data_IF_461784667517
#
_entry.id   IF_461784667517
#
_cell.length_a   1.000
_cell.length_b   1.000
_cell.length_c   1.000
_cell.angle_alpha   90.00
_cell.angle_beta   90.00
_cell.angle_gamma   90.00
#
_symmetry.space_group_name_H-M   'P 1'
#
loop_
_entity.id
_entity.type
_entity.pdbx_description
1 polymer ?
#
# COMPACT_ATOMS: atom_id res chain seq x y z
N UNK A 1 39.75 8.99 -10.03
CA UNK A 1 39.03 8.22 -8.65
C UNK A 1 38.38 9.33 -8.35
N UNK A 2 36.95 9.39 -8.44
CA UNK A 2 36.39 9.73 -7.45
C UNK A 2 35.27 9.12 -6.92
N UNK A 3 35.85 8.82 -5.35
CA UNK A 3 34.84 8.37 -4.71
C UNK A 3 33.54 8.94 -4.58
N UNK A 4 32.79 8.45 -5.15
CA UNK A 4 31.28 8.69 -5.22
C UNK A 4 31.09 8.83 -3.20
N UNK A 5 30.92 9.36 -2.88
CA UNK A 5 30.82 10.33 -1.43
C UNK A 5 29.38 9.53 -1.40
N UNK A 6 28.83 8.53 -1.44
CA UNK A 6 27.62 7.12 -0.98
C UNK A 6 27.36 7.36 -0.22
N UNK A 7 26.02 8.61 0.33
CA UNK A 7 25.66 9.13 1.60
C UNK A 7 25.27 8.08 2.05
N UNK A 8 25.39 7.91 3.19
CA UNK A 8 25.28 6.18 4.36
C UNK A 8 23.72 6.82 5.05
N UNK A 9 23.28 7.50 4.12
CA UNK A 9 21.32 7.31 4.29
C UNK A 9 20.49 6.16 3.25
N UNK A 10 21.46 5.66 2.59
CA UNK A 10 20.59 4.34 1.78
C UNK A 10 21.36 3.01 2.50
N UNK A 11 22.04 2.42 3.51
CA UNK A 11 21.61 1.99 3.82
C UNK A 11 20.69 1.31 4.51
N UNK A 12 19.59 2.25 5.01
CA UNK A 12 18.43 2.26 5.46
C UNK A 12 17.05 1.82 4.56
N UNK A 13 17.40 1.72 3.36
CA UNK A 13 16.02 2.07 1.98
C UNK A 13 15.77 0.49 2.32
N UNK A 14 14.74 -0.26 2.06
CA UNK A 14 14.17 -1.35 1.76
C UNK A 14 13.14 -1.12 0.88
N UNK A 15 13.69 -2.15 -0.66
CA UNK A 15 13.25 -1.92 -1.35
C UNK A 15 12.42 -2.99 -1.95
N UNK A 16 10.72 -3.40 -2.22
CA UNK A 16 10.27 -3.96 -2.56
C UNK A 16 9.59 -3.62 -4.20
N UNK A 17 9.08 -5.17 -4.65
CA UNK A 17 8.92 -4.72 -6.13
C UNK A 17 7.30 -4.59 -6.38
N UNK A 18 6.48 -4.42 -6.65
CA UNK A 18 4.85 -4.15 -6.61
C UNK A 18 4.23 -4.80 -8.18
N UNK A 19 3.46 -5.84 -8.34
CA UNK A 19 3.76 -6.07 -9.28
C UNK A 19 2.28 -7.01 -9.59
N UNK A 20 1.32 -6.82 -10.31
CA UNK A 20 -0.21 -7.03 -10.33
C UNK A 20 0.04 -8.01 -11.48
N UNK A 21 -0.85 -9.16 -11.01
CA UNK A 21 -1.07 -10.65 -12.09
C UNK A 21 -1.95 -9.87 -13.52
N UNK A 22 -1.57 -10.98 -14.27
CA UNK A 22 -2.43 -10.56 -15.73
C UNK A 22 -3.77 -11.71 -15.14
N UNK A 23 -4.69 -10.54 -15.83
CA UNK A 23 -6.22 -10.58 -15.91
C UNK A 23 -7.04 -11.55 -16.42
N UNK A 24 -6.35 -12.68 -16.97
CA UNK A 24 -6.91 -14.40 -16.90
C UNK A 24 -7.29 -15.07 -15.48
N UNK A 25 -6.90 -14.33 -14.32
CA UNK A 25 -7.40 -15.23 -13.26
C UNK A 25 -8.52 -14.28 -12.84
N UNK A 26 -9.76 -14.53 -12.75
CA UNK A 26 -10.95 -13.63 -12.13
C UNK A 26 -10.68 -12.52 -11.10
N UNK A 27 -9.78 -13.24 -10.15
CA UNK A 27 -8.78 -12.37 -9.20
C UNK A 27 -7.69 -11.15 -9.93
N UNK A 28 -8.39 -10.15 -9.85
CA UNK A 28 -6.60 -9.41 -9.52
C UNK A 28 -6.17 -9.03 -8.67
N UNK A 29 -5.10 -10.01 -8.57
CA UNK A 29 -4.29 -10.04 -7.27
C UNK A 29 -2.88 -9.11 -7.77
N UNK A 30 -2.16 -8.18 -6.63
CA UNK A 30 -1.38 -7.54 -6.37
C UNK A 30 -0.07 -8.41 -5.31
N UNK A 31 0.96 -8.76 -6.44
CA UNK A 31 2.39 -9.43 -5.45
C UNK A 31 3.21 -8.23 -5.40
N UNK A 32 3.69 -8.49 -3.87
CA UNK A 32 4.97 -7.69 -3.16
C UNK A 32 6.11 -8.41 -3.22
N UNK A 33 6.97 -8.42 -3.66
CA UNK A 33 8.35 -9.44 -3.58
C UNK A 33 9.47 -8.54 -2.82
N UNK A 34 10.36 -8.89 -2.22
CA UNK A 34 11.77 -8.44 -1.51
C UNK A 34 12.15 -7.92 -3.18
N UNK A 35 12.88 -7.04 -3.32
CA UNK A 35 13.89 -6.50 -4.59
C UNK A 35 14.71 -7.50 -4.97
N UNK A 36 15.66 -8.08 -3.44
CA UNK A 36 16.87 -8.81 -3.88
C UNK A 36 16.29 -10.77 -4.19
N UNK A 37 15.22 -10.93 -3.67
CA UNK A 37 13.89 -12.18 -4.11
C UNK A 37 13.15 -12.44 -4.69
N UNK A 38 12.83 -11.49 -6.19
CA UNK A 38 11.83 -12.17 -6.76
C UNK A 38 10.99 -13.50 -7.05
N UNK A 39 11.55 -14.31 -6.66
CA UNK A 39 11.22 -15.52 -6.70
C UNK A 39 9.99 -15.67 -5.41
N UNK A 40 10.28 -14.81 -4.42
CA UNK A 40 9.68 -14.91 -3.56
C UNK A 40 8.46 -13.75 -3.38
N UNK A 41 7.47 -14.24 -3.21
CA UNK A 41 5.98 -13.22 -3.09
C UNK A 41 5.84 -13.34 -1.55
N UNK A 42 6.45 -12.08 -0.94
CA UNK A 42 6.33 -11.62 0.91
C UNK A 42 4.93 -11.37 0.91
N UNK A 43 4.09 -10.59 0.23
CA UNK A 43 2.72 -10.08 0.80
C UNK A 43 1.85 -10.49 -0.86
N UNK A 44 0.45 -10.53 -0.78
CA UNK A 44 -0.27 -10.24 -1.56
C UNK A 44 -1.67 -9.36 -1.48
N UNK A 45 -2.21 -8.23 -2.23
CA UNK A 45 -3.29 -7.97 -2.03
C UNK A 45 -4.12 -8.53 -3.10
N UNK A 46 -5.20 -9.00 -2.83
CA UNK A 46 -6.64 -9.48 -3.29
C UNK A 46 -8.23 -8.50 -2.60
N UNK A 47 -8.60 -8.53 -4.20
CA UNK A 47 -10.09 -7.82 -3.86
C UNK A 47 -11.07 -8.90 -3.41
N UNK A 48 -12.13 -7.85 -2.83
CA UNK A 48 -13.53 -8.74 -2.44
C UNK A 48 -14.45 -8.06 -2.62
N UNK A 49 -15.70 -8.18 -3.25
CA UNK A 49 -16.44 -6.94 -3.46
C UNK A 49 -18.01 -8.24 -2.22
N UNK A 50 -17.88 -7.42 -1.30
CA UNK A 50 -19.10 -7.65 -0.47
C UNK A 50 -20.71 -6.10 -1.11
N UNK A 51 -21.59 -6.57 -0.37
CA UNK A 51 -22.78 -5.90 -1.34
C UNK A 51 -22.90 -4.20 -1.04
N UNK A 52 -22.46 -3.56 0.16
CA UNK A 52 -22.22 -2.04 0.36
C UNK A 52 -20.66 -1.75 0.24
N UNK A 53 -19.48 -2.61 0.00
CA UNK A 53 -18.36 -1.75 0.38
C UNK A 53 -17.50 -3.04 -0.76
N UNK A 54 -16.17 -2.45 -1.05
CA UNK A 54 -15.17 -3.31 -1.82
C UNK A 54 -13.97 -3.24 -0.82
N UNK A 55 -13.63 -4.44 -0.39
CA UNK A 55 -12.53 -4.81 0.58
C UNK A 55 -11.34 -5.89 0.17
N UNK A 56 -10.36 -4.82 0.11
CA UNK A 56 -8.71 -5.42 -0.30
C UNK A 56 -8.00 -5.80 0.90
N UNK A 57 -7.63 -7.40 0.83
CA UNK A 57 -6.95 -7.94 2.03
C UNK A 57 -5.42 -7.55 1.67
N UNK A 58 -4.46 -7.47 2.37
CA UNK A 58 -3.46 -7.50 2.75
C UNK A 58 -2.70 -8.84 3.41
N UNK A 59 -2.67 -10.01 2.38
CA UNK A 59 -2.02 -11.63 3.03
C UNK A 59 -0.77 -11.08 3.00
N UNK A 60 0.09 -11.57 4.06
CA UNK A 60 1.40 -12.34 4.47
C UNK A 60 1.35 -13.51 3.76
N UNK A 61 1.79 -14.07 2.51
CA UNK A 61 2.08 -15.08 1.55
C UNK A 61 2.91 -16.34 2.66
N UNK A 62 3.74 -16.35 3.16
CA UNK A 62 4.29 -18.06 3.70
C UNK A 62 3.12 -17.95 4.98
N UNK A 63 2.31 -17.14 5.97
CA UNK A 63 1.74 -17.42 6.78
C UNK A 63 -0.04 -17.51 6.18
N UNK A 64 -0.22 -17.28 5.19
CA UNK A 64 -1.98 -17.06 4.41
C UNK A 64 -2.21 -16.58 5.94
N UNK A 65 -1.71 -15.36 6.73
CA UNK A 65 -2.93 -14.13 7.39
C UNK A 65 -2.59 -13.16 6.67
N UNK A 66 -4.14 -12.79 6.93
CA UNK A 66 -4.49 -11.34 6.77
C UNK A 66 -3.80 -10.66 7.49
N UNK A 67 -3.37 -9.43 7.03
CA UNK A 67 -2.63 -8.46 8.29
C UNK A 67 -3.32 -7.23 8.10
N UNK A 68 -3.94 -6.88 6.96
CA UNK A 68 -4.73 -5.49 6.72
C UNK A 68 -5.41 -5.89 5.94
N UNK A 69 -6.56 -4.95 6.17
CA UNK A 69 -7.99 -4.69 5.79
C UNK A 69 -7.91 -3.10 4.54
N UNK A 70 -8.29 -2.73 3.65
CA UNK A 70 -8.73 -1.81 3.23
C UNK A 70 -9.72 -1.56 2.71
N UNK A 71 -10.68 -0.58 2.81
CA UNK A 71 -11.99 -0.61 2.85
C UNK A 71 -12.36 0.70 2.15
N UNK A 72 -13.59 0.87 1.04
CA UNK A 72 -13.83 1.62 -0.24
C UNK A 72 -15.47 0.89 -0.17
N UNK A 73 -16.02 2.46 -0.34
CA UNK A 73 -17.54 2.21 -0.72
C UNK A 73 -17.40 1.57 -2.35
N UNK A 74 -18.55 1.25 -2.12
CA UNK A 74 -18.88 0.92 -3.75
C UNK A 74 -19.82 2.55 -4.79
N UNK A 75 -19.78 3.46 -3.77
CA UNK A 75 -20.73 4.58 -3.87
C UNK A 75 -20.23 5.64 -2.79
N UNK A 76 -20.21 6.74 -3.51
CA UNK A 76 -19.34 7.56 -2.29
C UNK A 76 -17.62 7.70 -2.05
N UNK A 77 -17.44 8.05 -1.21
CA UNK A 77 -15.99 8.46 -1.07
C UNK A 77 -15.70 8.11 0.55
N UNK A 78 -14.76 7.41 0.95
CA UNK A 78 -14.26 7.11 2.44
C UNK A 78 -12.94 6.17 2.04
N UNK A 79 -11.92 5.94 2.36
CA UNK A 79 -10.67 4.72 2.74
C UNK A 79 -10.59 4.85 3.66
N UNK A 80 -10.25 3.22 4.33
CA UNK A 80 -10.33 3.32 5.73
C UNK A 80 -9.26 1.64 5.84
N UNK A 81 -8.52 1.77 6.72
CA UNK A 81 -7.44 0.70 6.78
C UNK A 81 -7.56 0.29 8.35
N UNK A 82 -7.84 -1.47 8.44
CA UNK A 82 -8.13 -2.37 9.46
C UNK A 82 -6.64 -3.54 9.86
N UNK A 83 -6.71 -3.42 11.24
CA UNK A 83 -5.70 -4.84 10.74
C UNK A 83 -6.44 -5.55 12.16
N UNK A 84 -6.96 -7.13 11.95
CA UNK A 84 -7.44 -8.24 12.35
C UNK A 84 -7.52 -8.16 14.08
N UNK A 85 -5.73 -7.07 14.32
CA UNK A 85 -6.19 -7.06 15.67
C UNK A 85 -6.20 -6.16 16.74
N UNK A 86 -6.78 -5.11 15.63
CA UNK A 86 -7.55 -4.11 16.25
C UNK A 86 -9.27 -4.45 16.75
N UNK A 87 -9.36 -3.53 18.14
CA UNK A 87 -10.25 -3.83 19.08
C UNK A 87 -11.49 -3.57 17.15
N UNK A 88 -12.73 -4.31 17.76
CA UNK A 88 -13.83 -3.57 17.02
C UNK A 88 -13.95 -2.51 16.77
N UNK A 89 -14.61 -1.71 15.34
CA UNK A 89 -14.79 -0.37 14.71
C UNK A 89 -13.69 0.30 14.94
N UNK A 90 -12.62 0.16 15.17
CA UNK A 90 -11.12 0.50 15.06
C UNK A 90 -10.50 0.66 13.75
N UNK A 91 -10.56 2.12 13.12
CA UNK A 91 -9.61 1.55 11.65
C UNK A 91 -8.99 3.55 11.72
N UNK A 92 -8.32 3.14 10.80
CA UNK A 92 -7.54 4.09 10.44
C UNK A 92 -8.18 5.00 8.92
N UNK A 93 -8.18 6.29 8.85
CA UNK A 93 -9.07 6.69 8.05
C UNK A 93 -7.96 7.71 7.05
N UNK A 94 -8.03 7.36 5.88
CA UNK A 94 -7.40 8.55 5.04
C UNK A 94 -8.13 9.53 4.28
N UNK A 95 -8.10 10.87 4.24
CA UNK A 95 -8.58 11.57 4.16
C UNK A 95 -8.33 12.98 3.16
N UNK A 96 -9.00 13.04 2.11
CA UNK A 96 -8.31 13.85 1.27
C UNK A 96 -7.79 15.58 2.35
N UNK A 97 -6.82 16.49 1.15
CA UNK A 97 -6.11 17.29 1.57
C UNK A 97 -7.18 18.31 1.27
N UNK A 98 -7.54 19.26 2.03
CA UNK A 98 -8.04 20.57 1.83
C UNK A 98 -7.11 21.12 1.37
N UNK A 99 -7.95 21.91 -0.21
CA UNK A 99 -7.05 23.07 -0.79
C UNK A 99 -7.17 24.16 0.29
N UNK A 100 -7.09 24.43 1.29
CA UNK A 100 -6.56 25.64 2.02
C UNK A 100 -5.22 25.06 3.30
N UNK A 101 -4.75 24.11 2.93
CA UNK A 101 -3.70 23.22 3.42
C UNK A 101 -1.96 23.70 2.48
N UNK A 102 -1.26 24.09 3.19
CA UNK A 102 0.10 24.39 2.40
C UNK A 102 0.38 22.71 1.62
N UNK A 103 0.09 22.03 2.34
CA UNK A 103 0.76 20.78 1.76
C UNK A 103 -0.58 20.51 0.96
N UNK A 104 -1.41 21.13 0.29
CA UNK A 104 -1.85 20.57 -0.30
C UNK A 104 -1.87 20.38 -2.02
N UNK A 105 -1.95 19.10 -2.62
CA UNK A 105 -1.59 18.93 -3.94
C UNK A 105 -2.99 17.76 -3.90
N UNK A 106 -3.27 17.92 -5.70
CA UNK A 106 -4.39 17.18 -6.31
C UNK A 106 -4.48 16.06 -5.73
N UNK A 107 -5.30 15.36 -5.28
CA UNK A 107 -5.38 13.69 -5.38
C UNK A 107 -4.68 13.24 -3.54
N UNK A 108 -3.85 14.51 -2.76
CA UNK A 108 -3.11 13.79 -1.40
C UNK A 108 -4.55 13.62 -0.33
N UNK A 109 -3.69 12.51 -0.28
CA UNK A 109 -4.56 12.03 1.21
C UNK A 109 -3.74 12.21 2.70
N UNK A 110 -4.36 12.71 3.43
CA UNK A 110 -3.76 12.38 5.14
C UNK A 110 -4.28 11.75 5.65
N UNK A 111 -3.69 10.87 6.72
CA UNK A 111 -3.86 10.15 8.28
C UNK A 111 -3.03 10.23 8.94
N UNK A 112 -3.75 10.13 10.14
CA UNK A 112 -3.46 10.40 11.38
C UNK A 112 -3.06 8.58 12.22
N UNK A 113 -1.91 8.28 12.97
CA UNK A 113 -2.00 7.38 13.44
C UNK A 113 -1.38 7.25 14.44
N UNK A 114 -1.24 6.04 15.64
CA UNK A 114 -0.55 6.44 16.79
C UNK A 114 0.42 5.59 16.56
N UNK A 115 2.16 6.38 16.86
CA UNK A 115 3.00 5.70 16.70
C UNK A 115 4.45 6.05 18.39
N UNK A 116 4.79 5.46 18.50
CA UNK A 116 6.17 5.41 19.49
C UNK A 116 6.91 7.05 19.38
N UNK A 117 6.94 7.43 20.38
CA UNK A 117 8.17 8.75 20.23
C UNK A 117 9.71 8.26 20.12
N UNK A 118 9.98 8.90 19.17
CA UNK A 118 11.51 8.68 18.66
C UNK A 118 12.04 8.91 20.17
N UNK A 119 12.99 7.71 20.94
CA UNK A 119 13.72 8.23 21.37
C UNK A 119 14.92 9.24 20.82
N UNK A 120 14.95 10.18 21.54
CA UNK A 120 15.90 11.29 21.15
C UNK A 120 16.98 10.72 21.93
N UNK A 121 18.23 9.86 21.29
CA UNK A 121 19.29 9.52 22.02
C UNK A 121 20.22 10.97 22.43
N UNK A 122 19.15 10.69 23.69
CA UNK A 122 20.03 12.00 24.18
C UNK A 122 20.94 12.00 25.09
N UNK A 123 22.15 11.89 23.90
CA UNK A 123 23.58 12.60 24.24
C UNK A 123 23.39 13.47 25.02
N UNK A 124 22.70 13.40 26.62
CA UNK A 124 22.80 13.50 27.78
C UNK A 124 24.72 14.11 27.43
N UNK A 125 24.83 15.65 27.85
CA UNK A 125 26.51 15.95 28.00
C UNK A 125 26.66 15.20 29.35
N UNK A 126 27.21 14.36 29.04
CA UNK A 126 27.91 13.43 30.42
C UNK A 126 28.95 14.89 31.38
N UNK A 127 28.30 15.30 31.97
CA UNK A 127 28.85 16.95 32.78
C UNK A 127 30.06 15.86 33.22
N UNK A 128 31.40 16.69 32.64
CA UNK A 128 32.69 15.69 33.69
C UNK A 128 33.10 15.77 34.93
N UNK A 129 32.21 14.79 35.08
CA UNK A 129 32.71 13.84 36.72
C UNK A 129 34.05 13.59 36.42
N UNK A 130 35.16 13.91 36.69
CA UNK A 130 36.40 13.57 36.56
C UNK A 130 36.16 11.96 37.04
N UNK A 131 37.03 11.03 35.88
CA UNK A 131 37.14 9.56 36.21
C UNK A 131 38.25 9.13 37.50
N UNK A 132 37.69 8.80 38.31
CA UNK A 132 38.20 8.08 39.32
C UNK A 132 38.57 6.90 39.20
N UNK A 133 40.11 6.53 39.10
CA UNK A 133 40.81 5.12 38.31
C UNK A 133 40.81 4.35 39.26
N UNK A 134 39.77 3.81 39.27
CA UNK A 134 39.59 2.09 40.32
C UNK A 134 38.64 1.11 39.95
N UNK A 135 39.00 0.44 39.18
CA UNK A 135 38.92 -1.11 39.61
C UNK A 135 39.00 -1.96 38.41
N UNK A 136 40.08 -2.81 38.23
CA UNK A 136 40.25 -3.63 37.13
C UNK A 136 39.60 -4.84 37.12
N UNK A 137 38.64 -4.69 36.52
CA UNK A 137 37.57 -5.66 35.96
C UNK A 137 38.09 -6.74 34.92
N UNK A 138 38.70 -8.24 35.87
CA UNK A 138 39.72 -8.86 34.49
C UNK A 138 38.22 -8.88 33.44
N UNK A 139 38.75 -8.79 32.62
CA UNK A 139 38.27 -9.78 31.26
C UNK A 139 38.75 -11.37 31.34
N UNK A 140 37.64 -11.78 31.50
CA UNK A 140 37.53 -13.38 31.59
C UNK A 140 37.58 -13.98 29.64
N UNK A 141 38.89 -14.18 28.98
CA UNK A 141 38.53 -14.87 28.23
C UNK A 141 38.83 -16.41 28.20
N UNK A 142 37.55 -16.69 28.35
CA UNK A 142 37.40 -18.52 27.72
C UNK A 142 37.76 -18.88 26.64
N UNK A 143 39.09 -19.15 26.40
CA UNK A 143 38.80 -19.91 24.85
C UNK A 143 38.51 -21.11 24.99
N UNK A 144 38.38 -21.41 23.58
CA UNK A 144 38.37 -23.25 23.10
C UNK A 144 37.74 -23.95 23.14
N UNK A 145 36.81 -24.61 22.51
CA UNK A 145 36.57 -25.75 22.23
C UNK A 145 35.99 -25.91 20.71
N UNK A 146 37.72 -26.40 19.50
CA UNK A 146 37.24 -27.22 18.27
C UNK A 146 36.32 -28.03 18.62
N UNK A 147 35.21 -28.50 17.47
CA UNK A 147 34.62 -29.30 16.59
C UNK A 147 34.08 -29.49 15.29
N UNK A 148 35.41 -30.17 14.91
CA UNK A 148 35.59 -30.60 13.36
C UNK A 148 34.24 -31.37 13.13
N UNK A 149 33.25 -30.24 12.75
CA UNK A 149 32.54 -31.97 12.26
C UNK A 149 32.27 -31.73 10.24
N UNK A 150 32.93 -32.93 9.76
CA UNK A 150 32.21 -33.37 8.22
C UNK A 150 30.99 -32.94 7.62
N UNK A 151 31.07 -32.39 6.56
CA UNK A 151 29.67 -32.06 5.77
C UNK A 151 29.42 -33.55 5.18
N UNK A 152 28.60 -34.32 5.41
CA UNK A 152 27.99 -35.83 4.31
C UNK A 152 27.50 -34.93 2.92
N UNK A 153 28.16 -35.79 1.96
CA UNK A 153 27.82 -35.65 0.59
C UNK A 153 26.75 -36.11 0.41
N UNK A 154 25.31 -35.33 -0.18
CA UNK A 154 24.59 -35.75 -0.40
C UNK A 154 24.05 -35.71 -1.62
N UNK A 155 24.29 -35.90 -2.98
CA UNK A 155 23.58 -36.22 -3.98
C UNK A 155 22.72 -36.07 -4.54
N UNK A 156 21.44 -34.60 -5.01
CA UNK A 156 20.38 -34.64 -4.93
C UNK A 156 20.23 -34.75 -6.71
N UNK A 157 19.68 -36.08 -7.39
CA UNK A 157 19.41 -36.05 -8.34
C UNK A 157 18.41 -35.41 -8.92
N UNK A 158 17.55 -34.86 -9.60
CA UNK A 158 16.30 -34.11 -9.65
C UNK A 158 15.54 -35.04 -10.57
N UNK A 159 14.63 -35.77 -9.53
CA UNK A 159 13.29 -36.36 -9.88
C UNK A 159 12.58 -35.46 -10.52
N UNK A 160 12.38 -35.53 -11.98
CA UNK A 160 11.68 -35.67 -13.20
C UNK A 160 10.10 -36.62 -12.88
N UNK A 161 9.59 -35.00 -12.22
CA UNK A 161 7.78 -35.53 -12.20
C UNK A 161 7.04 -35.28 -13.62
N UNK A 162 6.92 -36.51 -14.62
CA UNK A 162 6.38 -36.57 -15.80
C UNK A 162 4.96 -36.37 -15.50
N UNK A 163 4.77 -35.14 -16.04
CA UNK A 163 2.91 -34.82 -15.91
C UNK A 163 2.24 -36.12 -17.07
N UNK A 164 1.26 -37.04 -17.01
CA UNK A 164 0.82 -37.50 -18.23
C UNK A 164 -0.05 -36.75 -19.05
N UNK A 165 0.55 -37.42 -20.43
CA UNK A 165 -0.03 -36.71 -21.00
C UNK A 165 -1.70 -36.68 -21.36
N UNK A 166 -2.79 -35.90 -21.67
CA UNK A 166 -3.65 -35.63 -21.71
C UNK A 166 -4.34 -36.30 -23.43
N UNK A 167 -4.71 -37.49 -23.23
CA UNK A 167 -5.35 -37.86 -23.95
C UNK A 167 -6.69 -37.42 -24.99
N UNK A 168 -6.74 -36.44 -25.92
CA UNK A 168 -7.87 -35.91 -26.70
C UNK A 168 -8.95 -37.44 -26.28
N UNK A 169 -9.74 -37.26 -25.62
CA UNK A 169 -11.40 -38.07 -26.53
C UNK A 169 -12.37 -37.99 -25.47
N UNK A 170 -12.95 -36.69 -25.51
CA UNK A 170 -14.07 -35.78 -25.76
C UNK A 170 -15.43 -36.90 -24.80
N UNK A 171 -15.47 -37.30 -23.20
CA UNK A 171 -15.87 -37.36 -22.62
C UNK A 171 -16.03 -36.56 -21.09
N UNK A 172 -17.24 -35.74 -20.81
CA UNK A 172 -17.24 -35.09 -19.63
C UNK A 172 -16.80 -36.29 -18.63
N UNK A 173 -16.24 -35.61 -17.34
CA UNK A 173 -15.48 -35.76 -16.50
C UNK A 173 -17.18 -36.11 -15.14
N UNK A 174 -16.93 -37.83 -14.87
CA UNK A 174 -17.74 -37.74 -13.30
C UNK A 174 -17.94 -36.47 -12.10
N UNK A 175 -19.24 -36.31 -11.77
CA UNK A 175 -19.13 -35.22 -11.36
C UNK A 175 -18.59 -35.43 -9.98
N UNK A 176 -17.72 -34.60 -8.98
CA UNK A 176 -16.93 -35.00 -7.96
C UNK A 176 -17.56 -35.44 -6.52
N UNK A 177 -17.73 -36.67 -5.82
CA UNK A 177 -18.30 -36.77 -5.02
C UNK A 177 -18.94 -35.63 -3.26
N UNK A 178 -19.71 -35.32 -3.26
CA UNK A 178 -19.56 -34.26 -2.54
C UNK A 178 -19.34 -35.00 -1.11
N UNK A 179 -18.22 -34.61 -0.66
CA UNK A 179 -17.47 -35.17 1.02
C UNK A 179 -18.24 -34.02 1.33
N UNK A 180 -19.27 -33.99 2.27
CA UNK A 180 -19.50 -33.76 3.34
C UNK A 180 -18.67 -33.90 4.32
N UNK A 181 -18.06 -32.49 5.01
CA UNK A 181 -16.87 -32.27 6.10
C UNK A 181 -18.09 -31.90 6.80
N UNK A 182 -18.05 -32.51 7.98
CA UNK A 182 -18.86 -32.15 8.92
C UNK A 182 -17.45 -31.43 9.79
N UNK A 183 -18.05 -30.62 10.75
CA UNK A 183 -16.45 -29.82 11.35
C UNK A 183 -16.50 -30.33 12.59
N UNK A 184 -15.62 -30.73 13.59
CA UNK A 184 -15.42 -31.95 14.23
C UNK A 184 -15.78 -30.90 15.76
N UNK A 185 -16.89 -31.81 16.06
CA UNK A 185 -17.76 -31.50 17.77
C UNK A 185 -16.35 -31.01 18.59
N UNK A 186 -16.90 -30.36 19.36
CA UNK A 186 -16.24 -29.29 20.05
C UNK A 186 -15.86 -30.35 21.45
N UNK A 187 -14.62 -31.06 21.90
CA UNK A 187 -14.85 -32.05 22.76
C UNK A 187 -14.22 -31.35 24.05
N UNK A 188 -15.59 -30.92 24.81
CA UNK A 188 -15.46 -30.49 26.11
C UNK A 188 -14.22 -31.36 26.72
N UNK A 189 -13.30 -30.81 27.27
CA UNK A 189 -12.14 -31.69 28.48
C UNK A 189 -13.23 -31.89 29.78
N UNK A 190 -12.87 -33.16 29.60
CA UNK A 190 -13.36 -34.22 30.37
C UNK A 190 -12.37 -33.54 31.92
N UNK A 191 -13.09 -33.34 32.63
CA UNK A 191 -12.31 -33.23 34.47
C UNK A 191 -11.98 -34.43 35.49
N UNK A 192 -11.18 -34.91 34.94
CA UNK A 192 -10.85 -36.40 35.24
C UNK A 192 -9.97 -36.12 37.03
N UNK A 193 -10.83 -35.59 37.72
CA UNK A 193 -10.14 -35.53 39.34
C UNK A 193 -9.32 -37.02 39.25
N UNK A 194 -8.38 -36.86 39.12
CA UNK A 194 -7.76 -38.25 40.00
C UNK A 194 -6.27 -37.60 40.41
N UNK A 195 -6.50 -37.81 41.89
CA UNK A 195 -5.78 -37.16 43.28
C UNK A 195 -4.31 -38.28 42.91
N UNK A 196 -2.89 -38.27 42.42
CA UNK A 196 -1.96 -38.54 42.89
C UNK A 196 -0.95 -37.74 43.10
N UNK A 197 -0.49 -37.21 44.63
CA UNK A 197 0.40 -36.82 45.03
C UNK A 197 1.17 -37.70 43.99
N UNK A 198 2.40 -36.44 43.70
CA UNK A 198 3.74 -36.62 43.29
C UNK A 198 4.50 -35.34 43.55
N UNK A 199 5.72 -34.99 44.73
CA UNK A 199 5.93 -33.88 44.60
C UNK A 199 7.52 -33.86 43.64
N UNK A 200 6.85 -32.67 42.86
CA UNK A 200 7.88 -32.35 41.45
C UNK A 200 7.68 -30.49 41.85
N UNK A 201 8.85 -30.17 42.28
CA UNK A 201 9.34 -28.53 42.31
C UNK A 201 8.68 -27.72 41.69
N UNK A 202 7.87 -27.53 41.94
CA UNK A 202 7.63 -26.22 42.02
C UNK A 202 8.19 -24.74 41.79
N UNK A 203 9.05 -24.39 40.71
CA UNK A 203 9.86 -23.16 39.86
C UNK A 203 8.70 -22.09 40.03
N UNK A 204 8.33 -21.54 41.28
CA UNK A 204 7.59 -19.91 41.35
C UNK A 204 8.14 -18.77 40.42
N UNK A 205 7.91 -19.56 39.33
CA UNK A 205 8.55 -18.05 38.19
C UNK A 205 7.49 -16.85 38.27
N UNK A 206 8.42 -15.86 39.18
CA UNK A 206 8.03 -14.74 39.66
C UNK A 206 7.41 -13.88 38.71
N UNK A 207 6.16 -12.99 38.51
CA UNK A 207 5.68 -12.68 37.51
C UNK A 207 7.13 -11.43 37.02
N UNK A 208 7.49 -11.97 36.04
CA UNK A 208 8.63 -10.50 35.60
C UNK A 208 7.82 -9.49 35.35
N UNK A 209 7.87 -8.54 35.99
CA UNK A 209 7.36 -6.87 36.17
C UNK A 209 7.55 -7.02 34.62
N UNK A 210 6.66 -6.76 33.75
CA UNK A 210 6.45 -5.53 32.87
C UNK A 210 6.96 -4.26 32.69
N UNK A 211 7.83 -4.03 32.01
CA UNK A 211 8.50 -2.28 32.35
C UNK A 211 7.52 -2.03 31.75
N UNK A 212 7.00 -0.17 31.89
CA UNK A 212 5.92 0.67 31.90
C UNK A 212 5.30 0.43 30.21
N UNK A 213 4.68 0.51 29.35
CA UNK A 213 5.05 0.51 27.88
C UNK A 213 5.29 1.92 27.45
N UNK A 214 5.99 1.87 26.03
CA UNK A 214 6.93 3.16 25.35
C UNK A 214 5.32 3.73 25.01
N UNK A 215 6.21 5.15 25.78
CA UNK A 215 5.33 6.58 25.15
C UNK A 215 4.90 6.79 23.84
N UNK A 216 3.97 6.89 23.65
CA UNK A 216 3.60 7.08 21.81
C UNK A 216 2.69 8.30 21.65
N UNK A 217 2.23 8.88 20.87
CA UNK A 217 1.90 9.58 20.33
C UNK A 217 1.48 9.92 19.07
N UNK A 218 0.34 10.85 18.64
CA UNK A 218 -0.23 10.84 17.42
C UNK A 218 0.68 11.45 16.12
N UNK A 219 0.94 10.91 15.25
CA UNK A 219 1.73 11.04 13.94
C UNK A 219 0.87 11.51 13.15
N UNK A 220 0.90 12.93 12.01
CA UNK A 220 0.17 12.83 10.86
C UNK A 220 0.74 12.55 9.89
N UNK A 221 0.75 11.92 8.66
CA UNK A 221 1.13 11.24 8.03
C UNK A 221 0.54 12.30 6.20
N UNK A 222 1.29 12.13 5.04
CA UNK A 222 0.94 12.73 3.96
C UNK A 222 1.09 12.25 2.58
N UNK A 223 -0.01 11.64 2.39
CA UNK A 223 0.70 11.00 0.53
C UNK A 223 0.34 11.96 -0.66
N UNK A 224 1.34 12.42 -1.34
CA UNK A 224 1.02 13.42 -2.33
C UNK A 224 1.88 12.25 -3.38
N UNK A 225 0.47 12.31 -4.57
CA UNK A 225 1.08 11.88 -5.96
C UNK A 225 1.71 12.71 -6.50
N UNK A 226 3.07 12.28 -7.38
CA UNK A 226 4.09 13.01 -8.15
C UNK A 226 3.49 13.42 -9.19
N UNK A 227 2.70 14.61 -8.84
CA UNK A 227 2.18 15.48 -10.67
C UNK A 227 3.61 15.80 -11.27
N UNK A 228 4.12 15.23 -12.40
CA UNK A 228 5.04 15.93 -13.23
C UNK A 228 3.93 17.53 -13.49
N UNK A 229 4.87 18.46 -13.43
CA UNK A 229 4.49 20.05 -13.94
C UNK A 229 4.09 19.95 -15.35
N UNK A 230 3.39 20.59 -15.89
CA UNK A 230 3.65 20.01 -17.16
C UNK A 230 4.63 20.77 -17.81
N UNK A 231 5.81 20.09 -18.44
CA UNK A 231 7.01 20.76 -18.79
C UNK A 231 6.69 22.12 -20.19
N UNK A 232 7.47 23.08 -19.67
CA UNK A 232 6.99 24.14 -20.75
C UNK A 232 7.27 24.33 -22.47
N UNK A 233 5.83 23.85 -23.26
CA UNK A 233 6.92 23.55 -24.40
C UNK A 233 7.38 24.88 -24.62
N UNK A 234 9.03 24.21 -25.51
CA UNK A 234 9.19 25.83 -26.15
C UNK A 234 8.81 26.39 -26.82
N UNK A 235 8.65 27.88 -27.23
CA UNK A 235 8.14 28.65 -27.64
C UNK A 235 8.27 28.54 -29.43
N UNK A 236 9.53 27.84 -29.56
CA UNK A 236 10.38 27.73 -30.89
C UNK A 236 10.04 26.52 -31.50
N UNK A 237 9.47 25.50 -30.66
CA UNK A 237 9.30 24.10 -31.30
C UNK A 237 8.13 24.39 -32.64
N UNK A 238 8.92 23.52 -33.75
CA UNK A 238 8.12 23.09 -35.12
C UNK A 238 6.61 23.10 -34.48
N UNK A 239 5.74 23.40 -35.60
CA UNK A 239 4.44 23.12 -36.20
C UNK A 239 4.32 21.26 -35.58
N UNK A 240 4.91 20.38 -36.39
CA UNK A 240 5.54 19.05 -36.05
C UNK A 240 5.52 18.99 -34.91
N UNK A 241 6.68 19.48 -33.62
CA UNK A 241 7.03 19.03 -32.57
C UNK A 241 5.65 19.52 -31.76
N UNK A 242 4.98 20.34 -31.87
CA UNK A 242 3.58 20.54 -31.46
C UNK A 242 2.57 19.76 -31.46
N UNK A 243 2.75 19.08 -32.31
CA UNK A 243 1.82 18.17 -32.70
C UNK A 243 1.96 16.62 -32.10
N UNK A 244 3.42 16.00 -32.28
CA UNK A 244 3.72 15.20 -31.72
C UNK A 244 3.92 15.23 -30.42
N UNK A 245 3.90 16.61 -29.91
CA UNK A 245 4.01 16.86 -28.08
C UNK A 245 2.45 16.35 -27.91
N UNK A 246 1.58 17.14 -28.52
CA UNK A 246 0.32 16.98 -28.06
C UNK A 246 -0.26 15.11 -27.93
N UNK A 247 -0.02 14.85 -29.37
CA UNK A 247 0.53 12.82 -29.59
C UNK A 247 1.19 12.89 -28.50
N UNK A 248 2.34 13.00 -27.97
CA UNK A 248 2.91 12.63 -26.42
C UNK A 248 1.83 13.19 -25.34
N UNK A 249 1.38 14.10 -25.50
CA UNK A 249 1.11 14.60 -23.75
C UNK A 249 -0.75 13.89 -24.07
N UNK A 250 -1.02 13.02 -24.53
CA UNK A 250 -2.21 12.21 -24.02
C UNK A 250 -1.65 11.41 -23.46
N UNK A 251 -0.52 11.02 -23.50
CA UNK A 251 -0.06 10.47 -21.86
C UNK A 251 -1.07 10.68 -20.89
N UNK A 252 -1.27 9.41 -19.91
CA UNK A 252 -1.83 10.09 -18.64
C UNK A 252 -1.20 10.84 -18.15
N UNK A 253 -1.09 12.21 -17.73
CA UNK A 253 0.07 12.45 -17.39
C UNK A 253 0.55 12.79 -16.03
N UNK A 254 0.19 11.79 -15.48
CA UNK A 254 0.06 11.33 -14.13
C UNK A 254 0.98 9.72 -13.96
N UNK A 255 1.98 9.53 -13.57
CA UNK A 255 2.69 8.59 -13.30
C UNK A 255 1.65 8.38 -11.81
N UNK A 256 1.97 7.02 -11.43
CA UNK A 256 0.98 6.51 -10.35
C UNK A 256 2.03 6.36 -9.19
N UNK A 257 3.02 6.84 -9.39
CA UNK A 257 4.12 7.33 -8.23
C UNK A 257 3.59 8.43 -7.47
N UNK A 258 4.31 8.53 -6.22
CA UNK A 258 3.83 9.01 -4.89
C UNK A 258 4.90 8.61 -3.77
N UNK A 259 4.69 9.55 -2.73
CA UNK A 259 5.85 10.13 -1.68
C UNK A 259 4.73 9.58 -0.42
N UNK A 260 4.87 9.03 0.53
CA UNK A 260 4.68 9.17 1.75
C UNK A 260 5.23 10.00 3.42
N UNK A 261 5.16 11.13 3.71
CA UNK A 261 6.14 11.39 4.41
C UNK A 261 5.36 11.96 5.79
N UNK A 262 6.21 12.27 6.60
CA UNK A 262 5.77 12.65 8.19
C UNK A 262 5.67 14.13 8.02
N UNK A 263 4.26 14.81 8.84
CA UNK A 263 4.28 16.19 8.78
C UNK A 263 4.84 16.10 9.93
N UNK A 264 5.80 17.43 10.30
CA UNK A 264 6.02 17.92 11.69
C UNK A 264 5.03 18.17 12.65
N UNK A 265 5.41 17.60 14.00
CA UNK A 265 4.05 18.24 14.95
C UNK A 265 4.10 19.71 14.91
N UNK A 266 3.12 20.05 15.51
CA UNK A 266 2.86 21.87 15.17
C UNK A 266 2.46 22.39 14.29
N UNK A 267 3.13 21.68 12.80
CA UNK A 267 1.89 22.41 11.59
C UNK A 267 0.69 21.48 11.20
N UNK A 268 -0.26 22.31 11.99
CA UNK A 268 -2.05 22.02 11.88
C UNK A 268 -2.29 22.11 9.71
N UNK A 269 -2.11 20.41 9.45
CA UNK A 269 -3.38 20.58 8.35
C UNK A 269 -4.62 20.89 8.04
N UNK A 270 -4.76 21.77 9.38
CA UNK A 270 -6.41 21.48 10.52
C UNK A 270 -6.96 23.02 9.39
N UNK A 271 -7.32 22.51 8.51
CA UNK A 271 -9.03 22.81 8.09
C UNK A 271 -9.70 21.72 8.11
N UNK A 272 -9.68 20.75 8.76
CA UNK A 272 -10.71 19.45 9.24
C UNK A 272 -10.99 19.92 10.45
N UNK A 273 -12.28 20.91 10.05
CA UNK A 273 -13.14 20.99 11.18
C UNK A 273 -13.45 19.43 12.33
N UNK A 274 -13.00 19.77 12.74
CA UNK A 274 -13.43 18.44 14.16
C UNK A 274 -14.92 18.08 14.05
N UNK A 275 -15.39 17.26 13.56
CA UNK A 275 -16.44 16.72 13.25
C UNK A 275 -16.79 15.68 14.65
N UNK A 276 -15.92 16.39 15.75
CA UNK A 276 -16.36 15.42 17.26
C UNK A 276 -18.45 15.94 16.76
N UNK A 277 -19.10 14.55 16.40
CA UNK A 277 -20.62 14.13 16.90
C UNK A 277 -20.57 14.92 18.15
N UNK A 278 -21.57 15.30 18.83
CA UNK A 278 -22.07 15.58 20.09
C UNK A 278 -22.61 14.65 20.70
N UNK A 279 -21.87 13.71 21.42
CA UNK A 279 -22.72 12.82 22.37
C UNK A 279 -21.51 11.38 22.19
N UNK A 280 -20.79 11.41 23.58
CA UNK A 280 -20.43 10.77 24.40
C UNK A 280 -19.54 10.85 25.52
N UNK A 281 -20.49 11.79 26.59
CA UNK A 281 -19.61 12.14 28.09
C UNK A 281 -20.56 12.33 28.38
N UNK A 282 -21.44 11.69 29.20
CA UNK A 282 -22.32 11.68 30.61
C UNK A 282 -21.96 10.50 31.60
N UNK A 283 -21.14 10.94 32.24
CA UNK A 283 -20.82 9.83 33.70
C UNK A 283 -22.39 9.40 34.09
N UNK A 284 -22.14 8.17 34.15
CA UNK A 284 -23.59 7.28 34.63
C UNK A 284 -23.33 7.22 36.13
N UNK A 285 -23.57 8.02 37.51
CA UNK A 285 -23.45 7.90 38.69
C UNK A 285 -24.78 6.78 38.91
N UNK A 286 -24.97 5.83 39.49
CA UNK A 286 -26.06 4.69 39.47
C UNK A 286 -26.51 5.17 40.70
N UNK A 287 -27.65 6.57 40.22
CA UNK A 287 -28.56 7.11 41.64
C UNK A 287 -29.73 5.23 41.46
N UNK A 288 -29.99 5.07 42.99
CA UNK A 288 -30.81 3.77 42.65
C UNK A 288 -32.70 4.56 42.74
N UNK A 289 -33.18 4.30 41.94
CA UNK A 289 -34.78 4.50 41.78
C UNK A 289 -35.76 3.04 42.60
N UNK A 290 -36.76 3.06 43.12
CA UNK A 290 -36.89 1.64 44.05
C UNK A 290 -38.27 0.81 43.27
N UNK A 291 -38.00 -0.30 43.63
CA UNK A 291 -38.91 -1.07 42.56
C UNK A 291 -40.75 -0.99 43.09
N UNK A 292 -41.29 -0.63 42.06
CA UNK A 292 -42.77 -1.11 42.27
C UNK A 292 -43.69 -2.32 41.73
N UNK A 293 -43.69 -3.14 42.46
CA UNK A 293 -44.42 -4.09 42.53
C UNK A 293 -45.91 -3.87 41.46
N UNK A 294 -46.17 -4.22 40.68
CA UNK A 294 -47.96 -4.40 40.46
C UNK A 294 -47.86 -5.77 39.17
N UNK A 295 -48.69 -6.72 39.88
CA UNK A 295 -48.73 -8.01 38.98
C UNK A 295 -49.98 -8.68 38.19
N UNK A 296 -49.88 -9.16 37.61
CA UNK A 296 -51.09 -10.08 36.55
C UNK A 296 -51.60 -9.31 35.69
N UNK A 297 -51.96 -10.18 34.42
CA UNK A 297 -52.72 -11.11 33.86
C UNK A 297 -52.54 -12.08 32.72
N UNK A 298 -52.64 -13.31 33.14
CA UNK A 298 -52.56 -14.03 32.11
C UNK A 298 -54.07 -14.30 31.13
N UNK A 299 -53.68 -14.38 29.80
CA UNK A 299 -54.73 -14.81 28.95
C UNK A 299 -54.08 -15.56 27.58
N UNK A 300 -54.06 -16.78 27.29
CA UNK A 300 -53.71 -17.41 26.54
C UNK A 300 -55.18 -16.79 25.53
N UNK A 301 -54.80 -17.61 24.14
CA UNK A 301 -55.77 -16.84 23.19
C UNK A 301 -55.30 -17.10 21.80
N UNK A 302 -55.30 -18.99 20.98
CA UNK A 302 -54.89 -19.46 20.18
C UNK A 302 -55.92 -19.45 19.13
N UNK A 303 -55.65 -18.47 18.33
CA UNK A 303 -56.72 -18.95 16.97
C UNK A 303 -55.87 -18.51 15.35
N UNK A 304 -55.76 -19.30 14.54
CA UNK A 304 -56.00 -19.25 13.12
C UNK A 304 -55.23 -17.71 12.33
N UNK A 305 -54.20 -17.92 11.41
CA UNK A 305 -54.64 -18.73 10.21
C UNK A 305 -55.35 -17.58 9.24
N UNK A 306 -54.62 -17.11 8.15
CA UNK A 306 -55.69 -16.12 6.75
C UNK A 306 -54.01 -15.31 6.66
N UNK A 307 -53.24 -15.42 5.39
CA UNK A 307 -53.83 -15.43 4.08
C UNK A 307 -54.01 -14.08 3.59
N UNK A 308 -53.39 -13.16 2.45
CA UNK A 308 -53.08 -12.26 1.75
C UNK A 308 -51.64 -11.33 2.01
N UNK A 309 -51.12 -11.62 1.03
CA UNK A 309 -51.22 -10.69 -0.31
C UNK A 309 -50.23 -9.62 -0.29
N UNK A 310 -48.82 -9.61 -0.65
CA UNK A 310 -48.18 -8.63 -1.34
C UNK A 310 -47.65 -9.22 -2.63
N UNK A 311 -48.55 -8.08 -3.43
CA UNK A 311 -48.10 -8.07 -5.05
C UNK A 311 -47.50 -6.60 -5.05
N UNK A 312 -46.97 -6.60 -6.33
CA UNK A 312 -46.49 -5.76 -7.71
C UNK A 312 -45.79 -4.65 -7.15
N UNK A 313 -44.43 -4.24 -7.55
CA UNK A 313 -44.21 -3.01 -8.22
C UNK A 313 -43.20 -3.51 -8.80
N UNK A 314 -42.71 -4.83 -10.04
CA UNK A 314 -41.44 -4.88 -10.70
C UNK A 314 -41.45 -5.57 -12.05
N UNK A 315 -42.34 -4.78 -13.13
CA UNK A 315 -42.14 -5.39 -14.49
C UNK A 315 -41.92 -4.38 -15.23
N UNK A 316 -41.63 -5.15 -16.80
CA UNK A 316 -41.19 -4.31 -17.90
C UNK A 316 -39.33 -3.68 -18.04
N UNK A 317 -38.36 -4.20 -19.09
CA UNK A 317 -38.28 -4.78 -20.13
C UNK A 317 -37.07 -5.44 -20.44
N UNK A 318 -36.66 -6.80 -21.38
CA UNK A 318 -37.76 -7.60 -22.17
C UNK A 318 -36.49 -8.57 -22.66
N UNK A 319 -36.96 -9.38 -23.01
CA UNK A 319 -35.56 -10.69 -23.36
C UNK A 319 -36.38 -10.97 -24.56
N UNK A 320 -35.11 -11.18 -25.45
CA UNK A 320 -35.34 -11.85 -27.33
C UNK A 320 -34.27 -12.47 -27.00
N UNK A 321 -34.50 -14.01 -26.77
CA UNK A 321 -33.71 -14.90 -27.25
C UNK A 321 -33.55 -15.87 -28.86
N UNK A 322 -32.81 -16.24 -29.06
CA UNK A 322 -32.29 -17.36 -29.97
C UNK A 322 -33.21 -17.11 -31.62
N UNK A 323 -31.89 -17.00 -32.41
CA UNK A 323 -31.76 -17.98 -33.83
C UNK A 323 -30.04 -18.47 -34.11
N UNK A 324 -29.99 -19.26 -34.51
CA UNK A 324 -28.35 -20.37 -34.72
C UNK A 324 -28.23 -19.93 -35.89
N UNK A 325 -27.07 -20.74 -36.16
CA UNK A 325 -26.16 -21.04 -37.55
C UNK A 325 -25.69 -19.51 -38.74
N UNK A 326 -24.33 -19.87 -38.78
CA UNK A 326 -23.72 -20.64 -40.24
C UNK A 326 -22.40 -19.99 -39.98
N UNK A 327 -21.64 -21.14 -40.40
CA UNK A 327 -19.83 -21.28 -40.60
C UNK A 327 -19.08 -19.92 -41.53
N UNK A 328 -17.51 -20.42 -40.86
CA UNK A 328 -16.65 -20.08 -41.32
C UNK A 328 -16.46 -18.38 -42.08
N UNK A 329 -15.11 -18.88 -42.78
CA UNK A 329 -13.62 -19.29 -42.34
C UNK A 329 -12.59 -18.40 -41.98
N UNK A 330 -11.33 -18.97 -41.47
CA UNK A 330 -10.04 -18.85 -41.30
C UNK A 330 -9.29 -17.63 -41.85
N UNK A 331 -9.25 -16.46 -42.00
CA UNK A 331 -8.15 -15.94 -42.78
C UNK A 331 -7.25 -15.43 -42.60
N UNK A 332 -5.91 -16.02 -42.41
CA UNK A 332 -3.88 -15.58 -42.08
C UNK A 332 -4.28 -14.19 -43.06
N UNK A 333 -2.93 -13.38 -42.02
CA UNK A 333 -2.24 -12.68 -42.70
C UNK A 333 -1.07 -12.89 -43.27
N UNK A 334 -0.50 -12.15 -44.63
CA UNK A 334 0.36 -12.46 -45.05
C UNK A 334 1.72 -12.05 -45.21
N UNK A 335 2.99 -12.68 -44.98
CA UNK A 335 4.46 -12.40 -44.54
C UNK A 335 4.93 -11.43 -45.62
N UNK A 336 5.42 -10.39 -45.50
CA UNK A 336 5.84 -9.78 -46.42
C UNK A 336 7.73 -9.84 -46.26
N UNK A 337 8.48 -11.12 -47.10
CA UNK A 337 9.48 -10.75 -47.11
C UNK A 337 9.85 -9.29 -48.08
N UNK A 338 11.28 -9.17 -48.11
CA UNK A 338 12.26 -9.08 -49.31
C UNK A 338 13.39 -7.58 -48.45
N UNK A 339 14.59 -7.95 -48.70
CA UNK A 339 15.99 -7.87 -48.95
C UNK A 339 15.85 -6.63 -49.01
N UNK A 340 16.38 -5.51 -48.38
CA UNK A 340 17.69 -4.14 -49.29
C UNK A 340 18.85 -4.03 -48.82
N UNK A 341 19.65 -4.28 -48.58
CA UNK A 341 20.97 -3.73 -48.05
C UNK A 341 21.06 -2.49 -48.42
N UNK A 342 21.65 -1.31 -48.11
CA UNK A 342 23.02 -0.77 -49.26
C UNK A 342 24.12 -0.43 -48.41
N UNK A 343 25.08 0.04 -49.06
CA UNK A 343 26.46 0.13 -48.90
C UNK A 343 27.00 1.11 -48.29
N UNK A 344 27.92 1.19 -47.60
CA UNK A 344 29.38 2.29 -46.95
C UNK A 344 29.40 3.09 -48.01
N UNK A 345 29.70 4.28 -47.76
CA UNK A 345 30.72 5.62 -48.53
C UNK A 345 30.64 6.38 -47.57
N UNK A 346 31.78 6.45 -46.65
CA UNK A 346 33.08 7.52 -46.83
C UNK A 346 33.25 8.70 -47.20
N UNK A 347 33.85 9.42 -46.41
CA UNK A 347 34.42 11.08 -46.32
C UNK A 347 33.11 12.17 -46.60
N UNK A 348 33.60 13.13 -45.42
CA UNK A 348 34.66 14.60 -45.82
C UNK A 348 34.65 15.14 -45.11
N UNK A 349 35.80 15.83 -44.75
CA UNK A 349 36.40 16.50 -43.70
C UNK A 349 36.16 18.20 -44.28
N UNK A 350 36.02 19.12 -42.75
CA UNK A 350 36.42 20.39 -42.62
C UNK A 350 35.25 21.17 -43.13
N UNK A 351 35.50 22.91 -43.47
CA UNK A 351 36.01 23.33 -42.16
C UNK A 351 35.47 24.57 -41.83
N UNK A 352 35.78 25.13 -40.05
CA UNK A 352 34.92 26.65 -39.59
C UNK A 352 35.02 27.42 -40.63
N UNK A 353 34.07 28.30 -39.50
CA UNK A 353 33.79 29.65 -40.30
C UNK A 353 33.51 30.63 -38.87
N UNK A 354 34.62 31.30 -38.52
CA UNK A 354 34.63 32.26 -37.73
C UNK A 354 33.44 33.41 -38.57
N UNK A 355 32.58 34.06 -37.26
CA UNK A 355 32.03 35.31 -38.10
C UNK A 355 31.82 35.95 -36.81
N UNK A 356 32.48 37.27 -36.63
CA UNK A 356 32.41 38.46 -36.13
C UNK A 356 31.69 39.20 -36.64
N UNK A 357 31.09 40.01 -35.71
CA UNK A 357 30.18 40.92 -35.66
C UNK A 357 29.20 41.53 -34.67
N UNK A 358 29.44 42.26 -33.52
CA UNK A 358 29.76 43.51 -33.58
C UNK A 358 27.71 44.35 -34.57
N UNK A 359 27.02 44.81 -33.08
CA UNK A 359 25.83 45.34 -33.23
C UNK A 359 25.60 45.94 -31.55
N UNK A 360 26.30 47.36 -31.32
CA UNK A 360 26.24 47.89 -29.98
C UNK A 360 24.83 48.46 -30.49
N UNK A 361 23.71 48.02 -29.51
CA UNK A 361 22.27 48.59 -29.46
C UNK A 361 21.96 49.30 -27.76
N UNK A 362 22.08 50.73 -27.53
CA UNK A 362 21.86 51.11 -26.62
C UNK A 362 20.68 51.17 -26.58
N UNK A 363 20.72 50.01 -25.58
CA UNK A 363 19.19 50.22 -24.62
C UNK A 363 18.98 51.02 -23.87
N UNK A 364 17.54 51.64 -23.44
CA UNK A 364 17.15 52.52 -22.94
C UNK A 364 17.11 52.09 -20.92
N UNK A 365 17.55 53.38 -20.40
CA UNK A 365 18.23 53.46 -18.60
C UNK A 365 16.68 52.66 -18.41
N UNK A 366 16.25 51.48 -18.03
CA UNK A 366 15.56 51.22 -17.31
C UNK A 366 15.42 50.88 -15.86
N UNK A 367 15.50 52.09 -14.69
CA UNK A 367 15.49 51.93 -13.80
C UNK A 367 14.51 50.72 -12.93
N UNK A 368 15.25 49.25 -12.14
CA UNK A 368 14.59 48.70 -11.64
C UNK A 368 13.56 49.25 -10.59
N UNK A 369 12.42 48.96 -10.60
CA UNK A 369 11.11 49.35 -10.10
C UNK A 369 10.69 48.64 -9.44
N UNK A 370 11.66 48.16 -8.10
CA UNK A 370 11.33 47.59 -7.12
C UNK A 370 9.88 47.02 -6.51
N UNK A 371 9.56 45.96 -7.36
CA UNK A 371 8.25 45.84 -6.93
C UNK A 371 7.91 45.23 -5.69
N UNK A 372 7.09 45.63 -3.92
CA UNK A 372 7.64 45.45 -2.84
C UNK A 372 6.33 44.65 -2.26
N UNK A 373 5.81 43.68 -3.07
CA UNK A 373 4.84 43.08 -2.53
C UNK A 373 4.96 41.24 -3.42
N UNK A 374 5.99 41.24 -3.77
CA UNK A 374 5.48 39.70 -3.96
C UNK A 374 5.60 39.07 -2.80
N UNK A 375 4.70 37.89 -1.98
CA UNK A 375 4.85 37.62 -1.16
C UNK A 375 5.84 36.76 -1.14
N UNK A 376 6.61 36.70 0.23
CA UNK A 376 7.95 35.83 0.35
C UNK A 376 7.37 34.44 0.34
N UNK A 377 7.78 33.86 -0.65
CA UNK A 377 7.80 32.15 -0.65
C UNK A 377 8.37 31.44 0.54
N UNK A 378 8.03 31.51 1.49
CA UNK A 378 8.18 30.63 2.38
C UNK A 378 8.75 29.33 2.11
N UNK A 379 9.85 29.31 1.71
CA UNK A 379 10.31 27.66 1.52
C UNK A 379 9.72 26.89 2.28
N UNK A 380 8.53 26.03 1.99
CA UNK A 380 8.45 25.02 2.28
C UNK A 380 9.03 23.59 2.69
N UNK A 381 9.56 23.25 3.82
CA UNK A 381 10.66 22.61 4.40
C UNK A 381 9.72 21.20 4.07
N UNK A 382 10.33 20.31 2.82
CA UNK A 382 9.49 19.60 2.19
C UNK A 382 10.00 18.24 3.00
N UNK A 383 8.73 17.86 3.43
CA UNK A 383 9.09 16.53 4.71
C UNK A 383 10.00 15.28 4.34
N UNK A 384 10.56 14.82 5.01
CA UNK A 384 11.84 13.35 3.94
C UNK A 384 10.33 12.95 4.07
N UNK A 385 10.95 12.26 2.90
CA UNK A 385 10.01 10.94 2.44
C UNK A 385 9.92 9.40 3.42
N UNK A 386 9.01 9.09 4.33
CA UNK A 386 8.71 7.80 4.68
C UNK A 386 9.23 6.53 3.47
N UNK A 387 8.30 6.46 2.74
CA UNK A 387 7.76 5.79 1.76
C UNK A 387 7.54 6.33 0.05
N UNK A 388 8.33 5.65 -0.56
CA UNK A 388 8.01 6.19 -2.39
C UNK A 388 7.66 5.19 -2.92
N UNK A 389 6.89 5.48 -4.14
CA UNK A 389 6.20 4.32 -5.20
C UNK A 389 7.01 5.20 -6.13
N UNK A 390 7.61 4.14 -6.92
CA UNK A 390 8.39 4.76 -8.38
C UNK A 390 7.35 4.08 -9.40
N UNK A 391 6.50 4.52 -10.43
CA UNK A 391 5.86 3.52 -11.26
C UNK A 391 6.63 4.05 -12.11
N UNK A 392 6.83 2.26 -12.71
CA UNK A 392 7.54 1.98 -13.93
C UNK A 392 6.58 0.74 -14.76
N UNK A 393 5.23 0.77 -14.50
CA UNK A 393 4.32 0.66 -15.55
C UNK A 393 5.04 0.94 -17.14
N UNK A 394 5.04 -0.01 -17.63
CA UNK A 394 5.29 0.34 -19.77
C UNK A 394 4.02 0.85 -20.12
N UNK A 395 4.45 2.04 -21.22
CA UNK A 395 2.92 2.88 -20.85
C UNK A 395 2.26 2.12 -22.58
N UNK A 396 2.47 0.81 -23.16
CA UNK A 396 1.65 0.23 -23.46
C UNK A 396 1.01 -1.18 -23.16
N UNK A 397 0.44 -0.99 -21.86
CA UNK A 397 -0.04 -2.23 -20.52
C UNK A 397 -0.92 -1.62 -20.16
N UNK A 398 -2.57 -2.36 -20.35
CA UNK A 398 -3.73 -2.38 -20.36
C UNK A 398 -3.81 -2.87 -18.76
N UNK A 399 -4.07 -2.24 -17.91
CA UNK A 399 -4.31 -3.02 -16.19
C UNK A 399 -3.34 -3.86 -15.78
N UNK A 400 -2.40 -3.28 -15.99
CA UNK A 400 -1.07 -3.83 -15.15
C UNK A 400 -0.60 -2.72 -14.37
N UNK A 401 0.09 -3.04 -13.28
CA UNK A 401 0.21 -2.08 -12.38
C UNK A 401 1.77 -2.93 -12.09
N UNK A 402 3.27 -1.96 -12.38
CA UNK A 402 4.35 -2.26 -11.91
C UNK A 402 5.34 -1.40 -11.56
N UNK A 403 6.04 -1.58 -10.46
CA UNK A 403 6.58 -0.57 -9.64
C UNK A 403 7.61 -0.81 -8.46
N UNK A 404 8.19 0.18 -7.79
CA UNK A 404 9.67 0.08 -6.90
C UNK A 404 8.92 0.98 -5.66
N UNK A 405 8.36 -0.05 -4.27
CA UNK A 405 8.05 0.83 -3.42
C UNK A 405 9.70 0.98 -2.60
N UNK A 406 10.25 1.74 -2.21
CA UNK A 406 11.09 2.21 -1.34
C UNK A 406 10.37 2.59 0.01
N UNK A 407 11.37 2.10 1.17
CA UNK A 407 10.95 2.28 2.60
C UNK A 407 11.85 2.62 3.40
N UNK A 408 11.80 3.48 3.86
CA UNK A 408 12.85 3.59 4.66
C UNK A 408 12.46 2.84 6.48
N UNK A 409 13.54 2.28 6.36
CA UNK A 409 13.67 1.01 7.57
C UNK A 409 13.79 1.90 8.63
N UNK A 410 14.86 2.96 8.76
CA UNK A 410 15.27 3.33 9.64
C UNK A 410 13.96 3.97 10.48
N UNK A 411 13.38 5.23 9.63
CA UNK A 411 12.08 5.53 10.08
C UNK A 411 10.92 4.92 10.52
N UNK A 412 10.58 4.02 9.84
CA UNK A 412 9.69 2.63 10.96
C UNK A 412 9.81 2.12 11.85
N UNK A 413 11.05 1.55 12.18
CA UNK A 413 11.88 1.25 12.97
C UNK A 413 11.35 1.95 14.24
N UNK A 414 11.88 3.38 14.39
CA UNK A 414 11.80 4.25 15.33
C UNK A 414 9.92 5.04 15.30
N UNK A 415 9.53 4.61 14.94
CA UNK A 415 8.10 4.83 14.98
C UNK A 415 7.44 2.96 15.50
N UNK A 416 8.17 2.51 15.53
CA UNK A 416 7.77 1.00 15.74
C UNK A 416 6.17 0.59 15.01
N UNK A 417 6.57 0.66 14.02
CA UNK A 417 5.31 0.39 13.21
C UNK A 417 6.18 -0.72 12.01
N UNK A 418 5.00 -1.77 11.83
CA UNK A 418 5.64 -2.62 11.40
C UNK A 418 5.08 -2.54 9.69
N UNK A 419 6.31 -2.82 8.70
CA UNK A 419 6.65 -2.87 7.40
C UNK A 419 5.09 -2.83 6.74
N UNK A 420 4.34 -4.27 6.71
CA UNK A 420 3.54 -4.52 6.22
C UNK A 420 2.08 -3.25 6.15
N UNK A 421 2.32 -2.58 7.13
CA UNK A 421 1.23 -1.25 7.76
C UNK A 421 1.60 -0.48 6.53
N UNK A 422 2.84 -0.24 6.19
CA UNK A 422 2.98 1.24 5.47
C UNK A 422 2.97 0.90 3.96
N UNK A 423 3.24 -0.60 3.72
CA UNK A 423 2.85 -1.04 2.61
C UNK A 423 1.47 -1.66 2.43
N UNK A 424 0.42 -1.27 3.34
CA UNK A 424 -0.97 -1.62 2.94
C UNK A 424 -1.53 -0.19 2.89
N UNK A 425 -0.86 0.78 3.45
CA UNK A 425 -1.09 2.18 3.46
C UNK A 425 -0.62 2.68 1.93
N UNK A 426 0.77 2.29 1.14
CA UNK A 426 0.64 2.35 -0.15
C UNK A 426 -0.08 2.18 -0.96
N UNK A 427 -0.48 0.78 -0.85
CA UNK A 427 -1.08 -0.18 -1.96
C UNK A 427 -2.56 0.38 -1.68
N UNK A 428 -2.78 0.90 -0.62
CA UNK A 428 -3.95 1.52 -0.62
C UNK A 428 -4.58 2.65 -1.48
N UNK A 429 -3.31 3.76 -1.25
CA UNK A 429 -3.33 4.88 -2.27
C UNK A 429 -3.32 4.67 -3.90
N UNK A 430 -2.44 3.61 -4.11
CA UNK A 430 -2.32 3.52 -5.08
C UNK A 430 -3.88 3.17 -6.05
N UNK A 431 -4.59 2.05 -5.15
CA UNK A 431 -5.59 1.67 -5.87
C UNK A 431 -6.89 2.75 -5.86
N UNK A 432 -6.40 3.91 -5.35
CA UNK A 432 -7.37 5.01 -5.18
C UNK A 432 -6.61 5.89 -6.23
N UNK A 433 -5.51 6.09 -6.63
CA UNK A 433 -5.06 6.89 -7.47
C UNK A 433 -5.51 6.14 -9.17
N UNK A 434 -5.45 5.11 -9.13
CA UNK A 434 -6.32 4.48 -10.30
C UNK A 434 -7.74 4.42 -10.61
N UNK A 435 -8.54 4.47 -9.38
CA UNK A 435 -10.07 4.62 -9.33
C UNK A 435 -10.01 6.33 -9.73
N UNK A 436 -9.43 7.15 -9.24
CA UNK A 436 -9.43 8.60 -9.36
C UNK A 436 -9.69 9.12 -11.07
N UNK A 437 -8.17 8.00 -11.60
CA UNK A 437 -8.13 8.72 -13.44
C UNK A 437 -9.65 8.20 -14.34
N UNK A 438 -10.14 7.02 -13.68
CA UNK A 438 -10.77 6.33 -14.07
C UNK A 438 -12.42 6.97 -14.30
N UNK A 439 -12.27 7.65 -12.65
CA UNK A 439 -13.68 8.76 -12.34
C UNK A 439 -13.15 10.24 -13.37
N UNK A 440 -12.09 10.84 -13.73
CA UNK A 440 -12.19 11.81 -14.63
C UNK A 440 -12.02 11.18 -15.79
N UNK A 441 -12.22 10.28 -16.30
CA UNK A 441 -11.99 9.60 -17.52
C UNK A 441 -13.92 9.57 -18.21
N UNK A 442 -14.35 9.23 -17.11
CA UNK A 442 -15.94 8.80 -17.32
C UNK A 442 -16.69 10.19 -17.57
N UNK A 443 -16.26 11.44 -16.44
CA UNK A 443 -16.36 12.81 -16.68
C UNK A 443 -16.56 13.72 -17.70
N UNK A 444 -15.23 13.28 -18.72
CA UNK A 444 -14.76 14.23 -20.10
C UNK A 444 -15.53 13.51 -21.16
N UNK A 445 -16.54 12.08 -21.00
CA UNK A 445 -17.21 11.67 -22.35
C UNK A 445 -18.76 12.27 -22.01
#
# INVERSE_FOLDING_TARGET
MLHALCHPSYARLTRYVVESSDVLSEQLRVNVYDEHDKAKVLFYKERFLSDTEIVDHLVHNPTSTILWTIHRPKRGWYLRIRSPTFPPKLFIQLSPVTSKSLYHTEGALSFITRTNVPRSIHLSPRNGGVPVPNSISRLSMNGARHSDVEPPTMDSTPSSTSYPPTSANGTPPPAPPSVLVYPPTPHRPRDSYSSQASSSSSTSSSPRQRGPPPPTQLTSFLLTPHSFAPQPVPLNSSIWDKAMSYIKTHRPSHSNSFTLSRIPNGVSILGQASQAGPGSARNGAVERIPEEENGVRERGGDIGSLGGDLNAAAAAMSNVSLVNEHESPSISPPVPGYSHHPTSSESTLMPSSLSSRSDSNPAPNSHPQSNPHQPREIDLIKPHPLLIFHDQTPVFTVRTLHGILELDQGEAREMSVDPAFWIAVGLAFLGFLEERESYFAALSD
#
